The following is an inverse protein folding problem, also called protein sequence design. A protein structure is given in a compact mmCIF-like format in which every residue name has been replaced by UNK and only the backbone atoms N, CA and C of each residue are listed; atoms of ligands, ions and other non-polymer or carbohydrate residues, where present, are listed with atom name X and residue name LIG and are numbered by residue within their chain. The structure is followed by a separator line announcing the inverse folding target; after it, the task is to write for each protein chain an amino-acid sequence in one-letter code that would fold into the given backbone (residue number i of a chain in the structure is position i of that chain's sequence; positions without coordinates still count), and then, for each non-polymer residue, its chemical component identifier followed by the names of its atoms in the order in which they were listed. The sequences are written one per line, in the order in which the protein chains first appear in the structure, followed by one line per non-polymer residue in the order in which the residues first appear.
data_IF_968866492476
#
_entry.id   IF_968866492476
#
_cell.length_a   1.000
_cell.length_b   1.000
_cell.length_c   1.000
_cell.angle_alpha   90.00
_cell.angle_beta   90.00
_cell.angle_gamma   90.00
#
_symmetry.space_group_name_H-M   'P 1'
#
loop_
_entity.id
_entity.type
_entity.pdbx_description
1 polymer ?
#
# COMPACT_ATOMS: atom_id res chain seq x y z
N UNK A 1 -21.78 1.45 7.78
CA UNK A 1 -20.43 2.21 7.31
C UNK A 1 -20.00 3.01 6.20
N UNK A 2 -18.72 4.11 6.35
CA UNK A 2 -18.43 4.48 5.23
C UNK A 2 -17.33 3.61 4.80
N UNK A 3 -16.84 3.42 3.40
CA UNK A 3 -16.09 3.20 3.05
C UNK A 3 -14.81 3.40 2.94
N UNK A 4 -13.72 3.23 3.32
CA UNK A 4 -12.30 3.90 3.40
C UNK A 4 -11.88 4.72 2.05
N UNK A 5 -11.63 6.20 2.55
CA UNK A 5 -11.34 7.18 1.61
C UNK A 5 -10.07 7.34 1.63
N UNK A 6 -9.52 7.95 0.43
CA UNK A 6 -8.27 8.69 0.46
C UNK A 6 -7.67 9.33 1.53
N UNK A 7 -8.77 10.22 1.46
CA UNK A 7 -8.58 11.43 2.63
C UNK A 7 -8.09 10.93 4.09
N UNK A 8 -9.46 10.21 4.32
CA UNK A 8 -8.87 8.97 5.54
C UNK A 8 -7.49 8.77 5.97
N UNK A 9 -7.60 7.78 4.88
CA UNK A 9 -5.96 6.75 4.62
C UNK A 9 -5.00 7.97 4.76
N UNK A 10 -4.98 9.24 4.25
CA UNK A 10 -3.91 9.94 4.67
C UNK A 10 -3.89 10.59 6.08
N UNK A 11 -5.00 10.94 6.56
CA UNK A 11 -4.67 11.29 8.18
C UNK A 11 -4.45 9.92 9.26
N UNK A 12 -5.10 8.89 8.86
CA UNK A 12 -4.39 7.80 9.78
C UNK A 12 -2.87 7.63 9.62
N UNK A 13 -2.40 7.08 7.84
CA UNK A 13 -0.89 7.13 8.27
C UNK A 13 0.13 8.55 8.78
N UNK A 14 -0.31 9.92 8.86
CA UNK A 14 -0.19 10.62 9.50
C UNK A 14 0.06 10.35 11.09
N UNK A 15 -0.71 9.29 11.74
CA UNK A 15 -0.31 8.94 13.32
C UNK A 15 0.55 8.27 13.48
N UNK A 16 1.15 7.22 12.80
CA UNK A 16 1.84 6.08 12.41
C UNK A 16 3.39 6.36 11.38
N UNK A 17 3.56 7.27 10.67
CA UNK A 17 4.39 7.38 9.63
C UNK A 17 5.02 8.87 9.82
N UNK A 18 6.49 8.71 10.22
CA UNK A 18 6.99 10.49 9.78
C UNK A 18 7.85 10.54 8.92
N UNK A 19 8.30 9.80 8.40
CA UNK A 19 9.52 9.58 7.07
C UNK A 19 9.00 9.54 5.34
N UNK A 20 9.64 11.20 5.04
CA UNK A 20 9.59 11.14 3.90
C UNK A 20 9.65 10.55 2.72
N UNK A 21 10.16 9.43 2.64
CA UNK A 21 10.98 8.64 1.64
C UNK A 21 9.48 7.11 1.87
N UNK A 22 8.49 7.13 3.53
CA UNK A 22 7.35 6.38 3.20
C UNK A 22 6.40 6.49 2.68
N UNK A 23 5.95 8.31 2.87
CA UNK A 23 5.37 8.85 2.24
C UNK A 23 4.93 8.75 0.54
N UNK A 24 6.57 9.04 -0.16
CA UNK A 24 6.43 9.05 -1.70
C UNK A 24 5.73 7.65 -1.73
N UNK A 25 6.13 6.61 -0.86
CA UNK A 25 6.38 4.83 -1.62
C UNK A 25 4.60 5.08 -1.31
N UNK A 26 3.96 5.45 -0.29
CA UNK A 26 2.32 5.89 -0.22
C UNK A 26 1.91 6.00 -1.18
N UNK A 27 2.26 7.25 -1.48
CA UNK A 27 2.05 7.97 -2.83
C UNK A 27 2.03 7.24 -4.48
N UNK A 28 3.12 6.75 -4.48
CA UNK A 28 3.71 5.97 -4.94
C UNK A 28 2.39 4.53 -5.80
N UNK A 29 3.16 3.73 -4.48
CA UNK A 29 1.71 2.71 -4.48
C UNK A 29 0.18 2.79 -4.35
N UNK A 30 -0.19 4.04 -3.66
CA UNK A 30 -1.38 4.64 -4.24
C UNK A 30 -2.13 4.50 -5.56
N UNK A 31 -1.20 5.88 -6.35
CA UNK A 31 -1.30 6.34 -7.86
C UNK A 31 -1.23 4.78 -8.47
N UNK A 32 -0.75 4.15 -8.52
CA UNK A 32 -0.74 2.27 -9.09
C UNK A 32 -1.71 1.94 -8.83
N UNK A 33 -2.03 2.09 -8.27
CA UNK A 33 -3.91 0.85 -7.46
C UNK A 33 -5.07 1.87 -7.83
N UNK A 34 -4.61 3.31 -8.09
CA UNK A 34 -5.67 3.80 -9.09
C UNK A 34 -5.96 3.74 -10.04
N UNK A 35 -4.85 3.52 -10.59
CA UNK A 35 -4.82 2.89 -12.59
C UNK A 35 -5.46 1.35 -12.42
N UNK A 36 -4.98 0.57 -11.34
CA UNK A 36 -5.36 -0.54 -11.48
C UNK A 36 -7.32 -0.87 -11.46
N UNK A 37 -7.60 -0.06 -10.20
CA UNK A 37 -9.17 0.56 -10.22
C UNK A 37 -10.05 0.95 -11.32
N UNK A 38 -9.13 1.60 -12.59
CA UNK A 38 -9.78 1.83 -13.55
C UNK A 38 -9.83 0.87 -14.40
N UNK A 39 -9.18 0.02 -14.44
CA UNK A 39 -8.49 -1.18 -15.32
C UNK A 39 -9.79 -2.18 -15.19
N UNK A 40 -9.90 -2.24 -13.66
CA UNK A 40 -11.03 -3.43 -13.20
C UNK A 40 -12.45 -2.58 -13.38
N UNK A 41 -12.41 -1.37 -13.48
CA UNK A 41 -13.84 -0.65 -13.14
C UNK A 41 -14.28 -1.01 -12.11
N UNK A 42 -13.70 -0.72 -11.37
CA UNK A 42 -13.87 -0.52 -9.79
C UNK A 42 -13.53 0.85 -8.82
N UNK A 43 -13.65 1.57 -7.28
CA UNK A 43 -14.10 2.71 -7.10
C UNK A 43 -12.47 3.29 -7.14
N UNK A 44 -11.96 4.02 -7.80
CA UNK A 44 -10.37 4.54 -7.49
C UNK A 44 -10.08 4.78 -6.04
N UNK A 45 -10.89 5.73 -5.77
CA UNK A 45 -10.53 6.63 -4.55
C UNK A 45 -10.41 5.26 -3.34
N UNK A 46 -11.06 4.33 -3.30
CA UNK A 46 -10.94 3.05 -2.28
C UNK A 46 -9.50 2.66 -2.77
N UNK A 47 -9.71 1.84 -4.08
CA UNK A 47 -8.24 1.12 -4.05
C UNK A 47 -6.93 2.36 -3.47
N UNK A 48 -6.88 3.71 -3.98
CA UNK A 48 -5.94 4.52 -3.63
C UNK A 48 -5.93 4.40 -2.01
N UNK A 49 -6.82 3.99 -0.93
CA UNK A 49 -6.30 4.02 0.33
C UNK A 49 -5.88 3.06 0.75
N UNK A 50 -6.60 1.78 -0.46
CA UNK A 50 -6.00 0.77 0.28
C UNK A 50 -4.37 0.64 0.03
N UNK A 51 -3.82 1.11 -1.10
CA UNK A 51 -2.93 1.38 -1.25
C UNK A 51 -1.56 2.55 -0.61
N UNK A 52 -2.52 3.64 -0.23
CA UNK A 52 -1.47 4.21 0.49
C UNK A 52 -1.89 3.87 1.58
N UNK A 53 -2.30 2.93 2.75
CA UNK A 53 -2.27 2.53 4.10
C UNK A 53 -1.38 1.04 3.85
N UNK A 54 -0.91 0.55 2.76
CA UNK A 54 -0.90 -1.01 2.76
C UNK A 54 0.46 -1.34 4.22
N UNK A 55 1.40 0.18 3.98
CA UNK A 55 2.83 0.23 4.53
C UNK A 55 2.64 0.76 6.24
N UNK A 56 1.17 0.79 6.53
CA UNK A 56 1.09 1.61 8.07
C UNK A 56 1.78 1.02 9.01
N UNK A 57 2.31 0.03 8.90
CA UNK A 57 2.90 -0.35 10.61
C UNK A 57 4.36 -0.70 10.51
N UNK A 58 5.11 -0.46 9.15
CA UNK A 58 6.03 -0.40 8.62
C UNK A 58 6.97 0.87 9.75
N UNK A 59 6.94 1.70 9.95
CA UNK A 59 7.64 2.41 10.41
C UNK A 59 7.63 2.65 12.06
N UNK A 60 6.55 1.80 12.36
CA UNK A 60 6.46 1.39 13.88
C UNK A 60 7.21 0.11 14.46
N UNK A 61 6.84 -0.93 13.58
CA UNK A 61 7.17 -1.94 13.40
C UNK A 61 7.61 -2.72 12.28
N UNK A 62 9.46 -2.06 11.93
CA UNK A 62 9.57 -3.05 10.54
C UNK A 62 9.68 -4.20 10.72
N UNK A 63 9.96 -5.08 11.81
CA UNK A 63 10.47 -6.10 11.83
C UNK A 63 9.33 -7.18 12.28
N UNK A 64 8.12 -6.71 12.70
CA UNK A 64 6.67 -7.21 12.26
C UNK A 64 5.63 -6.39 11.71
N UNK A 65 6.28 -6.26 10.39
CA UNK A 65 5.25 -5.32 9.36
C UNK A 65 4.33 -6.95 8.72
N UNK A 66 3.24 -6.44 9.21
CA UNK A 66 1.34 -6.74 8.44
C UNK A 66 0.98 -6.73 9.91
N UNK A 67 1.81 -7.17 11.11
CA UNK A 67 1.62 -8.07 11.69
C UNK A 67 1.16 -6.83 12.91
N UNK A 68 0.81 -5.60 12.96
CA UNK A 68 0.12 -4.35 13.70
C UNK A 68 -1.13 -3.91 12.56
N UNK A 69 -1.61 -4.77 11.27
CA UNK A 69 -2.51 -3.29 10.66
C UNK A 69 -3.75 -3.79 11.34
N UNK A 70 -4.19 -4.91 11.76
CA UNK A 70 -5.30 -4.94 12.02
C UNK A 70 -5.17 -3.81 13.38
N UNK A 71 -4.61 -3.67 14.52
CA UNK A 71 -4.15 -3.01 15.85
C UNK A 71 -4.46 -1.57 15.43
N UNK A 72 -3.72 -0.99 14.29
CA UNK A 72 -4.11 0.09 13.80
C UNK A 72 -4.97 0.80 13.55
N UNK A 73 -5.59 -0.49 12.10
CA UNK A 73 -7.07 0.24 11.30
C UNK A 73 -8.40 -0.27 12.11
N UNK A 74 -8.33 -1.08 12.92
CA UNK A 74 -10.00 -1.34 13.40
C UNK A 74 -10.14 -0.36 14.17
N UNK A 75 -9.38 0.42 15.12
CA UNK A 75 -10.08 1.39 16.08
C UNK A 75 -10.29 2.17 15.10
N UNK A 76 -10.08 2.60 13.95
CA UNK A 76 -10.45 4.20 12.72
C UNK A 76 -11.57 3.54 12.45
N UNK A 77 -12.15 2.20 12.58
CA UNK A 77 -13.09 2.23 11.83
C UNK A 77 -13.14 1.61 10.23
N UNK A 78 -11.98 1.40 10.09
CA UNK A 78 -12.03 0.47 8.88
C UNK A 78 -12.24 -1.31 8.73
N UNK A 79 -12.93 -1.38 7.74
CA UNK A 79 -13.61 -2.58 7.26
C UNK A 79 -12.53 -3.94 7.60
N UNK A 80 -12.94 -4.87 7.93
CA UNK A 80 -12.09 -6.11 8.03
C UNK A 80 -11.55 -6.72 6.79
N UNK A 81 -12.56 -6.68 5.67
CA UNK A 81 -12.44 -7.05 4.61
C UNK A 81 -11.09 -6.16 3.77
N UNK A 82 -10.99 -4.67 4.37
CA UNK A 82 -9.69 -3.48 3.91
C UNK A 82 -8.98 -4.23 4.49
N UNK A 83 -9.05 -4.53 5.90
CA UNK A 83 -7.76 -4.73 6.70
C UNK A 83 -7.13 -5.92 5.96
N UNK A 84 -8.04 -7.08 5.96
CA UNK A 84 -7.83 -8.12 5.27
C UNK A 84 -6.94 -8.08 3.88
N UNK A 85 -7.54 -7.36 3.04
CA UNK A 85 -6.52 -6.93 1.42
C UNK A 85 -5.20 -6.35 1.65
N UNK A 86 -4.93 -5.20 2.88
CA UNK A 86 -3.88 -4.82 3.53
C UNK A 86 -3.08 -5.82 3.76
N UNK A 87 -3.51 -6.82 4.69
CA UNK A 87 -2.46 -7.85 4.98
C UNK A 87 -1.79 -8.66 3.99
N UNK A 88 -2.80 -9.48 3.64
CA UNK A 88 -2.31 -9.83 1.98
C UNK A 88 -1.35 -9.67 1.35
N UNK A 89 -0.58 -8.23 1.03
CA UNK A 89 0.39 -7.97 0.42
C UNK A 89 1.37 -8.39 0.81
N UNK A 90 1.76 -8.47 2.04
CA UNK A 90 2.66 -8.99 2.85
C UNK A 90 3.00 -11.01 2.85
N UNK A 91 1.75 -11.49 2.17
CA UNK A 91 1.83 -12.86 1.93
C UNK A 91 2.88 -13.56 1.68
N UNK A 92 3.80 -14.53 2.06
CA UNK A 92 5.24 -15.25 1.71
C UNK A 92 6.41 -14.43 2.00
N UNK A 93 6.12 -13.20 2.39
CA UNK A 93 7.48 -12.19 3.03
C UNK A 93 7.28 -11.57 4.78
N UNK A 94 6.26 -11.84 4.88
CA UNK A 94 5.99 -11.09 6.37
C UNK A 94 5.01 -11.76 6.97
N UNK A 95 3.92 -12.22 6.22
CA UNK A 95 3.05 -12.98 6.95
C UNK A 95 2.66 -13.84 5.86
N UNK A 96 1.84 -14.91 6.84
CA UNK A 96 0.98 -16.08 5.89
C UNK A 96 -0.29 -16.17 5.89
N UNK A 97 -1.30 -14.69 6.74
CA UNK A 97 -2.51 -15.17 7.10
C UNK A 97 -3.05 -15.22 6.58
N UNK A 98 -3.05 -14.29 5.24
CA UNK A 98 -4.09 -14.01 4.04
C UNK A 98 -3.37 -14.33 2.73
N UNK A 99 -3.54 -15.25 1.38
CA UNK A 99 -2.94 -15.02 0.05
C UNK A 99 -3.96 -14.21 -0.44
N UNK A 100 -3.28 -13.50 -1.50
CA UNK A 100 -4.28 -12.92 -2.10
C UNK A 100 -4.91 -13.26 -3.63
N UNK A 101 -6.36 -12.87 -3.14
CA UNK A 101 -7.13 -13.65 -3.83
C UNK A 101 -7.99 -12.83 -4.90
N UNK A 102 -8.68 -11.51 -4.49
CA UNK A 102 -9.35 -10.98 -5.08
C UNK A 102 -8.36 -10.07 -6.11
N UNK A 103 -8.67 -9.41 -6.92
CA UNK A 103 -8.41 -8.38 -7.72
C UNK A 103 -8.00 -7.00 -7.22
N UNK A 104 -8.41 -6.74 -6.16
CA UNK A 104 -7.94 -5.48 -5.43
C UNK A 104 -6.52 -6.36 -4.61
N UNK A 105 -6.07 -7.39 -4.27
CA UNK A 105 -5.60 -7.81 -3.11
C UNK A 105 -4.20 -8.43 -3.76
N UNK A 106 -4.47 -9.00 -4.93
CA UNK A 106 -3.37 -9.58 -6.31
C UNK A 106 -2.68 -8.39 -6.88
N UNK A 107 -3.87 -6.98 -7.32
CA UNK A 107 -3.32 -5.57 -7.42
C UNK A 107 -2.37 -5.21 -6.63
N UNK A 108 -2.80 -4.87 -5.23
CA UNK A 108 -1.37 -4.43 -4.37
C UNK A 108 -0.70 -5.39 -4.36
N UNK A 109 -0.58 -6.81 -4.15
CA UNK A 109 0.99 -7.15 -4.06
C UNK A 109 1.77 -7.61 -5.63
N UNK A 110 1.05 -7.07 -6.26
CA UNK A 110 2.13 -7.17 -7.58
C UNK A 110 2.56 -5.61 -7.67
N UNK A 111 1.55 -4.79 -7.50
CA UNK A 111 2.29 -3.03 -7.60
C UNK A 111 3.16 -2.84 -6.42
N UNK A 112 3.49 -3.29 -5.10
CA UNK A 112 4.04 -3.08 -4.15
C UNK A 112 5.40 -3.39 -4.73
N UNK A 113 5.84 -4.86 -4.88
CA UNK A 113 6.83 -5.59 -5.81
C UNK A 113 7.38 -4.55 -6.63
N UNK A 114 6.55 -4.06 -7.55
CA UNK A 114 7.00 -3.65 -8.91
C UNK A 114 7.55 -1.91 -8.86
N UNK A 115 6.67 -1.66 -7.71
CA UNK A 115 7.23 -0.12 -7.23
C UNK A 115 8.38 -0.31 -6.28
N UNK A 116 8.81 -0.98 -5.70
CA UNK A 116 9.64 -1.77 -4.74
C UNK A 116 10.83 -1.74 -5.74
N UNK A 117 11.19 -2.47 -7.06
CA UNK A 117 11.72 -2.52 -7.85
C UNK A 117 12.34 -1.23 -8.35
N UNK A 118 11.38 -0.86 -9.03
CA UNK A 118 11.36 0.57 -9.61
C UNK A 118 12.32 1.40 -8.93
N UNK A 119 11.62 1.68 -7.18
CA UNK A 119 12.81 2.51 -6.80
C UNK A 119 14.75 2.26 -6.64
N UNK A 120 14.28 0.73 -6.48
CA UNK A 120 15.69 0.04 -6.38
C UNK A 120 16.81 0.64 -7.43
N UNK A 121 15.75 0.28 -8.58
CA UNK A 121 16.57 0.67 -10.02
C UNK A 121 17.03 2.41 -9.91
N UNK A 122 16.03 2.88 -9.67
CA UNK A 122 16.13 4.57 -9.72
C UNK A 122 17.44 4.75 -8.86
N UNK A 123 17.54 4.30 -7.56
CA UNK A 123 18.96 4.66 -6.40
C UNK A 123 19.57 4.29 -7.11
N UNK A 124 19.86 3.47 -8.01
CA UNK A 124 21.35 2.89 -8.76
C UNK A 124 22.02 3.44 -9.69
N UNK A 125 20.87 4.56 -10.37
CA UNK A 125 21.28 5.33 -11.25
C UNK A 125 21.91 6.60 -11.20
N UNK A 126 22.74 7.48 -11.76
CA UNK A 126 23.25 8.42 -11.45
C UNK A 126 22.37 9.79 -11.34
N UNK A 127 21.18 9.74 -12.46
CA UNK A 127 20.26 10.29 -13.01
C UNK A 127 18.74 10.20 -11.56
N UNK A 128 18.85 9.00 -10.91
CA UNK A 128 17.96 8.46 -10.42
C UNK A 128 16.81 8.31 -11.06
N UNK A 129 15.72 9.30 -11.27
CA UNK A 129 14.13 8.53 -11.45
C UNK A 129 14.15 9.40 -12.90
N UNK A 130 15.19 10.46 -12.99
CA UNK A 130 14.88 11.46 -14.48
C UNK A 130 15.22 10.63 -15.96
N UNK A 131 14.15 10.21 -16.37
CA UNK A 131 14.88 9.84 -17.98
C UNK A 131 14.62 8.27 -17.68
N UNK A 132 14.21 7.58 -16.67
CA UNK A 132 13.92 6.03 -16.69
C UNK A 132 12.67 5.96 -17.34
N UNK A 133 12.18 5.00 -18.02
CA UNK A 133 11.44 4.37 -18.86
C UNK A 133 11.10 2.86 -18.65
N UNK A 134 10.18 3.15 -18.72
CA UNK A 134 9.36 1.66 -18.56
C UNK A 134 9.29 0.90 -20.41
N UNK A 135 10.40 -0.17 -20.18
CA UNK A 135 9.97 -0.90 -21.57
C UNK A 135 9.68 -2.32 -21.83
#
# INVERSE_FOLDING_TARGET
MSRLTLEKAKEILKKHTTEDHLFIHAQSVSAAMGAMADYFHEDRDHWEAIGYLHDVDYEEYPEEHCRHVREFLAPEGVDEEDIHAIISHGWGVCTDEFEPATPLEKSLFTVDELTGIIMAYALMRPEGIDGMELK
#
